data_IF_392435007668
#
_entry.id   IF_392435007668
#
_cell.length_a   1.000
_cell.length_b   1.000
_cell.length_c   1.000
_cell.angle_alpha   90.00
_cell.angle_beta   90.00
_cell.angle_gamma   90.00
#
_symmetry.space_group_name_H-M   'P 1'
#
loop_
_entity.id
_entity.type
_entity.pdbx_description
1 polymer ?
#
# COMPACT_ATOMS: atom_id res chain seq x y z
N UNK A 1 6.53 65.94 -15.79
CA UNK A 1 6.34 64.85 -15.11
C UNK A 1 5.06 64.12 -15.62
N UNK A 2 5.36 62.78 -16.15
CA UNK A 2 4.49 61.62 -16.75
C UNK A 2 4.58 60.76 -15.49
N UNK A 3 3.14 60.06 -14.89
CA UNK A 3 3.08 58.92 -14.68
C UNK A 3 3.38 57.24 -15.30
N UNK A 4 4.11 56.55 -15.16
CA UNK A 4 3.43 55.33 -15.79
C UNK A 4 3.22 54.16 -15.12
N UNK A 5 2.59 54.00 -15.38
CA UNK A 5 1.83 52.29 -14.37
C UNK A 5 2.30 51.41 -15.28
N UNK A 6 2.96 50.53 -14.88
CA UNK A 6 3.17 49.50 -15.29
C UNK A 6 2.60 48.09 -14.32
N UNK A 7 1.38 47.87 -15.06
CA UNK A 7 0.98 46.63 -14.30
C UNK A 7 1.79 45.71 -14.71
N UNK A 8 2.28 44.80 -13.60
CA UNK A 8 2.85 43.57 -13.80
C UNK A 8 2.30 42.30 -13.85
N UNK A 9 1.43 41.95 -15.07
CA UNK A 9 1.13 40.39 -15.13
C UNK A 9 2.26 39.56 -14.92
N UNK A 10 0.95 38.64 -13.25
CA UNK A 10 1.89 37.40 -12.77
C UNK A 10 1.64 36.12 -14.09
N UNK A 11 3.13 35.93 -14.48
CA UNK A 11 3.29 34.95 -15.68
C UNK A 11 2.56 33.86 -14.68
N UNK A 12 1.61 33.28 -15.48
CA UNK A 12 0.84 32.03 -15.30
C UNK A 12 1.85 30.41 -15.83
N UNK A 13 1.54 29.97 -15.08
CA UNK A 13 1.64 28.64 -15.20
C UNK A 13 3.05 27.83 -15.72
N UNK A 14 3.85 27.34 -14.76
CA UNK A 14 4.90 26.48 -14.35
C UNK A 14 5.03 25.78 -13.07
N UNK A 15 3.99 26.40 -12.04
CA UNK A 15 3.98 25.45 -10.73
C UNK A 15 3.30 24.34 -10.85
N UNK A 16 2.24 24.28 -11.54
CA UNK A 16 1.57 22.78 -11.56
C UNK A 16 2.05 21.41 -12.42
N UNK A 17 2.83 21.96 -13.31
CA UNK A 17 3.72 20.62 -13.94
C UNK A 17 4.85 20.42 -13.28
N UNK A 18 5.42 21.43 -12.59
CA UNK A 18 7.04 21.25 -11.79
C UNK A 18 6.36 20.44 -10.33
N UNK A 19 5.36 20.96 -9.88
CA UNK A 19 4.37 20.10 -8.86
C UNK A 19 4.03 18.56 -8.78
N UNK A 20 3.72 18.27 -10.11
CA UNK A 20 3.47 16.68 -10.46
C UNK A 20 4.63 16.02 -11.04
N UNK A 21 5.93 17.25 -10.99
CA UNK A 21 7.10 16.09 -11.14
C UNK A 21 7.74 15.76 -10.14
N UNK A 22 7.67 16.91 -9.07
CA UNK A 22 8.12 16.64 -7.61
C UNK A 22 7.88 15.96 -7.04
N UNK A 23 6.41 15.73 -7.09
CA UNK A 23 5.26 14.73 -6.10
C UNK A 23 5.13 13.86 -7.10
N UNK A 24 5.91 13.29 -7.26
CA UNK A 24 6.04 11.40 -7.70
C UNK A 24 6.22 10.85 -7.06
N UNK A 25 4.92 10.55 -6.59
CA UNK A 25 4.61 9.26 -5.42
C UNK A 25 5.35 8.17 -5.72
N UNK A 26 5.81 7.57 -5.03
CA UNK A 26 6.97 6.75 -5.12
C UNK A 26 6.43 5.15 -5.96
N UNK A 27 7.01 5.11 -6.78
CA UNK A 27 6.20 4.36 -7.87
C UNK A 27 7.33 3.34 -8.17
N UNK A 28 7.12 2.30 -8.21
CA UNK A 28 7.86 0.95 -8.48
C UNK A 28 8.84 0.71 -9.80
N UNK A 29 9.83 0.71 -9.77
CA UNK A 29 10.74 0.60 -11.04
C UNK A 29 10.00 -0.42 -12.09
N UNK A 30 10.45 -0.34 -13.44
CA UNK A 30 9.83 -1.91 -14.33
C UNK A 30 10.61 -2.95 -13.76
N UNK A 31 11.80 -2.85 -12.90
CA UNK A 31 12.56 -4.47 -12.74
C UNK A 31 10.88 -4.77 -11.66
N UNK A 32 10.68 -4.23 -10.45
CA UNK A 32 10.11 -4.52 -9.66
C UNK A 32 8.83 -4.74 -10.06
N UNK A 33 8.08 -4.42 -10.87
CA UNK A 33 6.79 -4.24 -11.35
C UNK A 33 7.01 -5.58 -12.43
N UNK A 34 8.02 -5.98 -13.31
CA UNK A 34 8.10 -7.22 -14.30
C UNK A 34 8.21 -8.54 -13.03
N UNK A 35 8.87 -8.14 -11.75
CA UNK A 35 9.37 -9.06 -10.86
C UNK A 35 7.56 -9.78 -10.05
N UNK A 36 6.65 -8.56 -10.12
CA UNK A 36 6.03 -8.76 -9.55
C UNK A 36 4.57 -9.86 -10.83
N UNK A 37 5.03 -9.30 -11.86
CA UNK A 37 4.39 -10.19 -13.18
C UNK A 37 5.12 -11.62 -12.80
N UNK A 38 6.00 -11.87 -12.22
CA UNK A 38 6.54 -13.69 -12.39
C UNK A 38 7.55 -13.62 -13.47
N UNK A 39 8.30 -12.53 -13.92
CA UNK A 39 9.29 -12.42 -14.53
C UNK A 39 10.71 -12.39 -13.80
N UNK A 40 11.78 -12.91 -14.46
CA UNK A 40 13.06 -13.44 -14.21
C UNK A 40 13.41 -11.76 -13.35
N UNK A 41 14.60 -12.22 -12.84
CA UNK A 41 15.36 -11.01 -11.83
C UNK A 41 16.42 -10.56 -12.48
N UNK A 42 16.65 -11.04 -13.53
CA UNK A 42 17.97 -10.43 -14.88
C UNK A 42 17.51 -9.03 -15.05
N UNK A 43 16.30 -8.26 -14.23
CA UNK A 43 15.91 -6.88 -14.74
C UNK A 43 16.04 -5.62 -13.28
N UNK A 44 17.01 -6.23 -12.50
CA UNK A 44 17.12 -5.53 -11.39
C UNK A 44 17.87 -4.13 -11.62
N UNK A 45 16.87 -2.96 -10.92
CA UNK A 45 17.10 -1.76 -11.78
C UNK A 45 18.20 -1.40 -10.92
N UNK A 46 18.90 0.26 -11.14
CA UNK A 46 19.94 0.68 -10.40
C UNK A 46 19.44 0.08 -9.00
N UNK A 47 20.54 0.45 -7.94
CA UNK A 47 20.96 0.48 -6.91
C UNK A 47 19.99 0.99 -6.07
N UNK A 48 19.63 2.37 -6.10
CA UNK A 48 19.20 3.26 -5.58
C UNK A 48 17.17 2.93 -6.13
N UNK A 49 16.62 2.61 -7.44
CA UNK A 49 15.77 2.03 -7.47
C UNK A 49 15.21 1.01 -6.76
N UNK A 50 16.18 -0.21 -6.54
CA UNK A 50 15.89 -1.30 -5.76
C UNK A 50 15.58 -1.14 -4.13
N UNK A 51 16.31 -0.04 -3.38
CA UNK A 51 16.28 0.25 -2.50
C UNK A 51 14.68 1.36 -2.03
N UNK A 52 14.42 2.10 -3.31
CA UNK A 52 13.18 2.97 -3.03
C UNK A 52 12.09 1.79 -3.23
N UNK A 53 12.14 0.35 -4.21
CA UNK A 53 11.39 -0.40 -4.72
C UNK A 53 10.64 -1.14 -3.15
N UNK A 54 12.06 -1.84 -2.66
CA UNK A 54 11.77 -2.41 -1.53
C UNK A 54 11.37 -1.78 -0.09
N UNK A 55 11.44 0.21 -0.57
CA UNK A 55 10.72 0.61 0.44
C UNK A 55 9.24 0.78 0.39
N UNK A 56 8.67 0.92 -1.19
CA UNK A 56 7.30 0.77 -1.20
C UNK A 56 6.66 -0.76 -1.05
N UNK A 57 7.22 -1.27 -1.35
CA UNK A 57 7.16 -3.03 -0.93
C UNK A 57 6.36 -3.39 0.13
N UNK A 58 7.35 -2.80 1.20
CA UNK A 58 7.30 -3.12 2.80
C UNK A 58 6.33 -2.50 3.21
N UNK A 59 5.89 -1.21 2.52
CA UNK A 59 4.66 -0.18 3.10
C UNK A 59 3.40 -1.36 2.44
N UNK A 60 3.18 -1.44 1.33
CA UNK A 60 2.30 -2.47 0.77
C UNK A 60 2.07 -3.90 1.57
N UNK A 61 3.01 -4.65 2.15
CA UNK A 61 3.17 -5.74 2.69
C UNK A 61 2.80 -5.65 4.33
N UNK A 62 3.10 -4.42 4.61
CA UNK A 62 2.22 -3.99 6.28
C UNK A 62 0.73 -3.58 5.75
N UNK A 63 0.41 -3.03 4.96
CA UNK A 63 -1.25 -3.49 4.37
C UNK A 63 -1.88 -4.22 4.64
N UNK A 64 -1.16 -5.33 3.33
CA UNK A 64 -1.54 -6.63 3.33
C UNK A 64 -1.58 -7.55 4.73
N UNK A 65 -0.79 -7.74 5.82
CA UNK A 65 -0.71 -7.97 6.97
C UNK A 65 -1.85 -7.46 8.42
N UNK A 66 -2.41 -6.05 7.58
CA UNK A 66 -3.50 -5.27 8.52
C UNK A 66 -4.35 -5.69 7.24
N UNK A 67 -4.87 -6.22 6.43
CA UNK A 67 -6.32 -6.61 6.09
C UNK A 67 -6.49 -8.07 6.44
N UNK A 68 -5.40 -9.08 6.46
CA UNK A 68 -5.17 -10.31 6.93
C UNK A 68 -5.96 -10.15 8.45
N UNK A 69 -5.47 -9.60 9.23
CA UNK A 69 -6.05 -9.32 10.46
C UNK A 69 -7.12 -8.60 10.56
N UNK A 70 -7.29 -7.61 10.11
CA UNK A 70 -8.71 -7.06 9.55
C UNK A 70 -10.04 -8.17 9.25
N UNK A 71 -10.16 -8.82 8.02
CA UNK A 71 -11.14 -10.19 8.21
C UNK A 71 -10.72 -11.12 9.46
N UNK A 72 -9.82 -11.58 9.32
CA UNK A 72 -9.48 -12.77 10.87
C UNK A 72 -9.94 -12.20 12.47
N UNK A 73 -9.76 -10.51 12.75
CA UNK A 73 -10.80 -9.70 13.51
C UNK A 73 -12.26 -10.19 13.26
N UNK A 74 -12.67 -9.72 12.22
CA UNK A 74 -14.28 -9.66 11.62
C UNK A 74 -14.85 -10.95 11.82
N UNK A 75 -14.11 -12.48 11.00
CA UNK A 75 -14.91 -13.50 11.35
C UNK A 75 -14.40 -14.21 12.46
N UNK A 76 -14.32 -13.71 13.37
CA UNK A 76 -13.68 -14.15 15.05
C UNK A 76 -14.48 -13.76 15.85
N UNK A 77 -15.03 -12.44 15.90
CA UNK A 77 -16.33 -12.13 15.92
C UNK A 77 -17.79 -12.71 16.08
N UNK A 78 -18.04 -14.21 15.33
CA UNK A 78 -18.83 -14.30 15.13
C UNK A 78 -20.38 -13.71 14.31
N UNK A 79 -20.37 -12.00 14.12
CA UNK A 79 -21.40 -11.44 13.73
C UNK A 79 -21.54 -11.30 12.50
N UNK A 80 -20.27 -12.41 11.44
CA UNK A 80 -21.04 -12.17 10.22
C UNK A 80 -21.71 -13.38 9.51
N UNK A 81 -23.16 -12.81 8.80
CA UNK A 81 -23.91 -13.72 8.29
C UNK A 81 -23.24 -14.70 7.78
N UNK A 82 -23.13 -16.59 7.18
CA UNK A 82 -22.75 -17.10 6.45
C UNK A 82 -22.73 -16.45 5.09
N UNK A 83 -23.31 -15.94 4.28
CA UNK A 83 -22.43 -15.72 3.28
C UNK A 83 -21.72 -14.43 3.03
N UNK A 84 -21.49 -13.37 3.96
CA UNK A 84 -21.03 -12.30 4.34
C UNK A 84 -19.74 -13.05 4.66
N UNK A 85 -19.87 -13.72 5.63
CA UNK A 85 -18.45 -14.29 5.95
C UNK A 85 -17.55 -15.13 4.66
N UNK A 86 -18.17 -15.68 4.13
CA UNK A 86 -17.87 -16.96 2.90
C UNK A 86 -17.07 -15.81 1.75
N UNK A 87 -17.50 -14.40 1.82
CA UNK A 87 -16.89 -13.29 0.94
C UNK A 87 -15.62 -12.77 1.26
N UNK A 88 -16.04 -12.73 2.99
CA UNK A 88 -14.64 -11.81 3.63
C UNK A 88 -13.45 -13.00 3.74
N UNK A 89 -13.89 -14.33 3.81
CA UNK A 89 -12.98 -15.45 4.10
C UNK A 89 -12.15 -15.40 2.53
N UNK A 90 -12.55 -15.20 1.76
CA UNK A 90 -12.14 -15.37 0.25
C UNK A 90 -10.66 -14.23 -0.10
N UNK A 91 -11.70 -13.02 0.30
CA UNK A 91 -10.75 -11.54 -0.04
C UNK A 91 -9.60 -11.63 1.46
N UNK A 92 -9.47 -12.38 2.49
CA UNK A 92 -8.57 -12.68 3.36
C UNK A 92 -7.74 -13.69 2.67
N UNK A 93 -8.19 -14.50 1.95
CA UNK A 93 -7.00 -15.67 0.83
C UNK A 93 -6.41 -14.81 0.24
N UNK A 94 -7.23 -13.73 -0.67
CA UNK A 94 -6.48 -12.87 -1.59
C UNK A 94 -5.66 -12.06 -1.21
N UNK A 95 -5.46 -11.60 0.20
CA UNK A 95 -4.23 -10.83 0.68
C UNK A 95 -3.30 -11.63 1.21
N UNK A 96 -3.58 -13.05 1.21
CA UNK A 96 -2.78 -13.68 2.07
C UNK A 96 -1.52 -14.04 0.80
N UNK A 97 -1.96 -14.21 -0.48
CA UNK A 97 -1.49 -14.47 -1.74
C UNK A 97 -0.74 -13.52 -2.29
N UNK A 98 -1.54 -12.26 -1.87
CA UNK A 98 -0.53 -11.08 -2.04
C UNK A 98 0.81 -10.44 -1.17
N UNK A 99 0.51 -10.94 0.28
CA UNK A 99 1.74 -10.63 1.23
C UNK A 99 2.95 -11.52 1.05
N UNK A 100 2.09 -13.15 0.43
CA UNK A 100 3.28 -14.13 0.06
C UNK A 100 4.36 -13.71 -0.80
N UNK A 101 3.23 -13.06 -2.13
CA UNK A 101 4.22 -12.16 -3.12
C UNK A 101 5.14 -11.44 -2.66
N UNK A 102 4.51 -10.41 -2.46
CA UNK A 102 5.56 -8.84 -1.92
C UNK A 102 6.51 -9.59 -1.14
N UNK A 103 6.21 -10.82 0.07
CA UNK A 103 7.48 -10.87 0.82
C UNK A 103 8.77 -12.03 -0.22
N UNK A 104 8.10 -12.79 -1.25
CA UNK A 104 9.16 -13.14 -2.41
C UNK A 104 9.76 -12.34 -3.47
N UNK A 105 9.16 -10.66 -3.16
CA UNK A 105 9.73 -10.22 -4.49
C UNK A 105 10.77 -9.50 -3.65
N UNK A 106 10.45 -8.95 -2.53
CA UNK A 106 11.64 -8.25 -1.18
C UNK A 106 12.55 -9.09 -1.60
N UNK A 107 12.70 -10.53 -1.39
CA UNK A 107 13.39 -11.06 -0.89
C UNK A 107 14.07 -10.87 -2.27
N UNK A 108 13.62 -11.13 -3.76
CA UNK A 108 14.38 -11.43 -4.42
C UNK A 108 15.47 -10.06 -5.11
N UNK A 109 14.70 -8.80 -4.57
CA UNK A 109 15.22 -7.70 -4.61
C UNK A 109 16.42 -7.51 -3.17
N UNK A 110 16.58 -8.60 -2.57
CA UNK A 110 17.49 -8.56 -1.64
C UNK A 110 17.23 -7.88 -0.18
N UNK A 111 16.40 -7.34 0.10
CA UNK A 111 15.58 -6.34 1.02
C UNK A 111 14.97 -7.29 1.83
N UNK A 112 14.84 -6.96 3.45
CA UNK A 112 14.32 -7.58 4.46
C UNK A 112 12.56 -7.28 4.16
N UNK A 113 11.81 -8.70 4.24
CA UNK A 113 10.27 -8.26 4.94
C UNK A 113 10.11 -7.49 5.65
N UNK A 114 8.85 -6.84 5.91
CA UNK A 114 8.84 -6.17 7.38
C UNK A 114 7.79 -7.62 7.95
N UNK A 115 8.09 -7.48 9.30
CA UNK A 115 7.17 -8.41 10.27
C UNK A 115 5.90 -8.32 10.42
N UNK A 116 5.11 -9.16 10.61
CA UNK A 116 3.54 -8.77 10.96
C UNK A 116 3.42 -8.60 12.24
N UNK A 117 2.21 -7.71 13.02
CA UNK A 117 2.14 -7.21 14.63
C UNK A 117 1.53 -8.61 14.68
N UNK A 118 0.99 -8.26 16.57
CA UNK A 118 0.38 -9.62 17.40
C UNK A 118 -1.20 -8.72 16.66
N UNK A 119 -1.86 -9.86 16.52
CA UNK A 119 -3.36 -10.10 16.56
C UNK A 119 -3.99 -8.75 17.43
N UNK A 120 -3.48 -8.86 18.68
CA UNK A 120 -3.67 -7.48 19.45
C UNK A 120 -3.60 -6.30 19.50
N UNK A 121 -2.18 -6.58 18.89
CA UNK A 121 -1.99 -4.73 18.29
C UNK A 121 -2.91 -4.65 17.32
N UNK A 122 -3.20 -5.43 16.16
CA UNK A 122 -4.25 -5.12 15.17
C UNK A 122 -5.44 -5.11 15.76
N UNK A 123 -6.22 -5.87 16.55
CA UNK A 123 -7.29 -5.36 17.54
C UNK A 123 -7.71 -3.99 18.15
N UNK A 124 -6.43 -3.49 18.61
CA UNK A 124 -7.00 -2.41 19.29
C UNK A 124 -6.85 -1.16 18.42
N UNK A 125 -5.62 -1.27 16.94
CA UNK A 125 -5.59 -0.22 16.08
C UNK A 125 -6.93 -0.17 15.55
N UNK A 126 -7.66 -1.32 15.48
CA UNK A 126 -8.77 -1.13 14.68
C UNK A 126 -9.77 -1.13 15.51
N UNK A 127 -9.78 -0.60 16.18
CA UNK A 127 -11.17 -0.60 17.66
C UNK A 127 -11.89 -1.93 17.84
N UNK A 128 -11.81 -3.39 17.65
CA UNK A 128 -12.17 -4.56 17.30
C UNK A 128 -13.10 -4.84 18.26
N UNK A 129 -12.72 -4.50 19.49
CA UNK A 129 -13.49 -4.84 20.77
C UNK A 129 -14.99 -3.96 20.61
N UNK A 130 -14.86 -3.20 19.65
CA UNK A 130 -16.37 -1.72 19.45
C UNK A 130 -17.30 -2.78 18.84
N UNK A 131 -17.30 -4.37 18.43
CA UNK A 131 -17.94 -4.39 16.64
C UNK A 131 -19.00 -5.13 17.94
N UNK A 132 -20.48 -4.50 17.59
CA UNK A 132 -21.55 -4.94 18.04
C UNK A 132 -22.90 -5.83 16.83
N UNK A 133 -22.54 -5.52 16.03
CA UNK A 133 -23.35 -6.12 14.86
C UNK A 133 -22.44 -6.25 13.40
N UNK A 134 -22.99 -6.85 12.36
CA UNK A 134 -22.71 -7.26 11.35
C UNK A 134 -22.18 -5.84 10.45
N UNK A 135 -22.86 -4.69 10.36
CA UNK A 135 -22.62 -3.13 10.05
C UNK A 135 -21.56 -2.86 10.41
N UNK A 136 -21.36 -3.08 11.74
CA UNK A 136 -19.97 -2.41 12.36
C UNK A 136 -18.64 -3.10 11.92
N UNK A 137 -18.81 -4.30 11.00
CA UNK A 137 -18.03 -5.33 10.73
C UNK A 137 -17.53 -4.64 8.59
N UNK A 138 -18.29 -4.16 8.08
CA UNK A 138 -18.11 -4.05 6.68
C UNK A 138 -17.94 -2.63 6.62
#
# INVERSE_FOLDING_TARGET
>A
MPFLFQVNQPAANNTRRSFLRGTTVAALSTGAVLLLAGRGADAAGSKADVASDVGILNVALGLEHEGINAYTLGAKTGLLQKPVLDIALKFQDDHKAHRDLLIATIHKLGGQAVEERTLDAYAKALNAGQLKSQEDVL
#
